data_IF_898356309764
#
_entry.id   IF_898356309764
#
_cell.length_a   1.000
_cell.length_b   1.000
_cell.length_c   1.000
_cell.angle_alpha   90.00
_cell.angle_beta   90.00
_cell.angle_gamma   90.00
#
_symmetry.space_group_name_H-M   'P 1'
#
loop_
_entity.id
_entity.type
_entity.pdbx_description
1 polymer ?
#
# COMPACT_ATOMS: atom_id res chain seq x y z
N UNK A 1 28.24 -19.43 -11.75
CA UNK A 1 27.28 -18.08 -11.18
C UNK A 1 26.22 -18.19 -12.48
N UNK A 2 24.87 -17.88 -11.64
CA UNK A 2 24.63 -17.18 -10.33
C UNK A 2 23.31 -18.17 -9.33
N UNK A 3 23.34 -18.42 -8.25
CA UNK A 3 22.47 -18.58 -7.13
C UNK A 3 21.35 -17.67 -7.33
N UNK A 4 19.75 -18.18 -7.22
CA UNK A 4 18.76 -17.56 -7.06
C UNK A 4 18.14 -18.52 -5.65
N UNK A 5 18.30 -18.03 -4.56
CA UNK A 5 18.08 -19.29 -3.48
C UNK A 5 16.14 -18.54 -2.94
N UNK A 6 15.30 -19.48 -3.36
CA UNK A 6 14.62 -19.68 -2.02
C UNK A 6 14.32 -21.11 -1.92
N UNK A 7 15.18 -21.54 -0.85
CA UNK A 7 14.96 -22.46 0.15
C UNK A 7 14.63 -21.59 1.26
N UNK A 8 13.87 -22.14 2.35
CA UNK A 8 12.72 -21.95 3.46
C UNK A 8 11.60 -21.08 2.71
N UNK A 9 10.19 -21.89 3.09
CA UNK A 9 9.84 -22.51 4.13
C UNK A 9 8.69 -23.82 3.59
N UNK A 10 8.55 -25.15 3.70
CA UNK A 10 8.19 -25.90 3.90
C UNK A 10 8.45 -27.15 4.19
N UNK A 11 8.91 -27.26 5.53
CA UNK A 11 9.16 -29.11 6.11
C UNK A 11 7.85 -28.91 6.73
N UNK A 12 7.31 -29.51 6.57
CA UNK A 12 5.80 -29.96 7.11
C UNK A 12 4.52 -30.05 6.53
N UNK A 13 4.44 -31.54 6.32
CA UNK A 13 3.25 -31.87 5.86
C UNK A 13 2.99 -32.38 3.80
N UNK A 14 3.90 -32.99 3.18
CA UNK A 14 3.54 -33.19 2.03
C UNK A 14 2.73 -34.85 1.34
N UNK A 15 1.47 -34.16 1.82
CA UNK A 15 0.27 -34.97 1.82
C UNK A 15 -0.16 -35.51 -0.01
N UNK A 16 0.94 -34.67 -1.18
CA UNK A 16 0.58 -35.11 -2.20
C UNK A 16 1.74 -34.62 -2.74
N UNK A 17 2.15 -36.15 -4.43
CA UNK A 17 3.25 -35.90 -4.50
C UNK A 17 3.48 -35.08 -5.68
N UNK A 18 2.13 -34.59 -6.56
CA UNK A 18 2.33 -33.25 -7.71
C UNK A 18 1.51 -32.29 -7.27
N UNK A 19 1.40 -31.23 -7.82
CA UNK A 19 0.88 -30.07 -7.34
C UNK A 19 -0.82 -30.50 -8.36
N UNK A 20 -1.86 -30.57 -8.09
CA UNK A 20 -3.20 -30.35 -8.56
C UNK A 20 -3.46 -29.43 -9.79
N UNK A 21 -2.68 -27.84 -9.55
CA UNK A 21 -2.97 -26.76 -10.06
C UNK A 21 -1.65 -26.13 -11.34
N UNK A 22 -0.89 -27.20 -11.61
CA UNK A 22 0.44 -27.42 -12.18
C UNK A 22 0.40 -26.99 -13.46
N UNK A 23 -1.27 -27.47 -14.20
CA UNK A 23 -1.77 -27.12 -15.28
C UNK A 23 -2.95 -25.92 -15.74
N UNK A 24 -2.89 -25.08 -14.92
CA UNK A 24 -3.87 -24.16 -14.69
C UNK A 24 -3.73 -23.34 -14.59
N UNK A 25 -3.94 -22.11 -15.90
CA UNK A 25 -3.33 -21.28 -16.47
C UNK A 25 -3.84 -20.11 -15.66
N UNK A 26 -3.22 -19.04 -14.97
CA UNK A 26 -3.89 -17.93 -14.10
C UNK A 26 -4.62 -17.51 -15.54
N UNK A 27 -5.75 -16.96 -15.05
CA UNK A 27 -6.69 -16.10 -15.41
C UNK A 27 -5.94 -14.64 -16.04
N UNK A 28 -5.89 -14.45 -16.91
CA UNK A 28 -5.16 -12.84 -17.29
C UNK A 28 -6.47 -11.91 -16.89
N UNK A 29 -6.38 -11.20 -15.94
CA UNK A 29 -7.65 -10.01 -15.57
C UNK A 29 -6.72 -9.29 -16.29
N UNK A 30 -7.49 -8.07 -16.86
CA UNK A 30 -7.30 -6.60 -17.11
C UNK A 30 -6.87 -6.04 -15.94
N UNK A 31 -5.84 -5.36 -15.63
CA UNK A 31 -5.87 -5.05 -14.26
C UNK A 31 -6.67 -3.75 -14.33
N UNK A 32 -7.31 -3.34 -13.65
CA UNK A 32 -8.39 -2.42 -13.24
C UNK A 32 -7.22 -1.15 -12.92
N UNK A 33 -7.35 -0.24 -13.68
CA UNK A 33 -6.43 1.06 -13.78
C UNK A 33 -7.13 2.15 -12.49
N UNK A 34 -6.67 2.66 -11.71
CA UNK A 34 -7.09 3.65 -10.98
C UNK A 34 -6.57 4.51 -11.23
N UNK A 35 -7.29 5.60 -11.68
CA UNK A 35 -6.61 7.02 -12.36
C UNK A 35 -6.20 7.30 -11.18
N UNK A 36 -5.03 7.91 -11.21
CA UNK A 36 -4.14 8.95 -10.70
C UNK A 36 -4.37 10.39 -10.50
N UNK A 37 -4.16 10.77 -9.54
CA UNK A 37 -4.70 12.62 -9.58
C UNK A 37 -3.68 13.04 -10.17
N UNK A 38 -3.90 14.57 -10.67
CA UNK A 38 -2.77 15.19 -11.73
C UNK A 38 -2.13 15.88 -10.38
N UNK A 39 -1.33 16.72 -10.57
CA UNK A 39 -0.52 17.85 -9.62
C UNK A 39 -1.88 18.95 -9.01
N UNK A 40 -2.28 19.64 -9.96
CA UNK A 40 -3.81 20.41 -9.87
C UNK A 40 -4.56 20.09 -8.99
N UNK A 41 -5.00 18.48 -9.13
CA UNK A 41 -6.45 17.84 -8.66
C UNK A 41 -5.66 17.88 -7.02
N UNK A 42 -4.45 17.13 -7.04
CA UNK A 42 -3.86 16.67 -5.70
C UNK A 42 -3.25 18.51 -4.88
N UNK A 43 -3.35 19.25 -5.49
CA UNK A 43 -3.49 20.66 -4.80
C UNK A 43 -4.99 20.88 -4.60
N UNK A 44 -5.63 20.92 -5.10
CA UNK A 44 -6.94 20.75 -4.88
C UNK A 44 -7.33 20.43 -4.16
N UNK A 45 -7.38 19.03 -3.42
CA UNK A 45 -7.30 18.11 -2.47
C UNK A 45 -6.44 18.63 -1.32
N UNK A 46 -5.96 19.29 -0.99
CA UNK A 46 -4.77 19.97 -0.59
C UNK A 46 -5.40 20.98 0.41
N UNK A 47 -6.31 21.96 -0.31
CA UNK A 47 -7.23 23.03 -0.35
C UNK A 47 -8.07 22.54 0.61
N UNK A 48 -9.45 21.58 0.77
CA UNK A 48 -10.48 20.73 0.57
C UNK A 48 -10.41 21.38 2.07
N UNK A 49 -9.67 20.66 3.16
CA UNK A 49 -9.82 20.93 4.47
C UNK A 49 -10.28 22.34 5.19
N UNK A 50 -10.78 22.66 5.88
CA UNK A 50 -11.50 23.31 6.73
C UNK A 50 -10.98 24.15 8.54
N UNK A 51 -9.58 24.77 7.79
CA UNK A 51 -8.66 24.83 8.91
C UNK A 51 -8.94 25.28 10.19
N UNK A 52 -10.10 26.38 10.36
CA UNK A 52 -10.52 26.32 11.68
C UNK A 52 -10.95 25.35 12.77
N UNK A 53 -11.24 24.33 12.68
CA UNK A 53 -11.82 23.17 13.23
C UNK A 53 -10.65 22.47 13.60
N UNK A 54 -10.32 21.47 14.59
CA UNK A 54 -9.51 20.49 15.30
C UNK A 54 -9.81 19.49 13.71
N UNK A 55 -10.73 18.99 13.23
CA UNK A 55 -10.60 17.70 12.47
C UNK A 55 -10.35 18.21 11.24
N UNK A 56 -10.27 19.36 10.82
CA UNK A 56 -9.93 19.86 9.64
C UNK A 56 -8.20 20.29 9.57
N UNK A 57 -7.72 20.60 10.94
CA UNK A 57 -6.29 20.69 11.15
C UNK A 57 -5.85 18.84 10.82
N UNK A 58 -6.56 18.33 11.52
CA UNK A 58 -6.17 16.84 11.75
C UNK A 58 -6.15 16.37 10.11
N UNK A 59 -6.95 16.85 9.33
CA UNK A 59 -7.19 16.03 7.91
C UNK A 59 -6.23 16.46 6.68
N UNK A 60 -5.80 17.66 7.11
CA UNK A 60 -4.53 18.44 6.15
C UNK A 60 -3.34 18.14 6.49
N UNK A 61 -2.98 17.63 7.91
CA UNK A 61 -1.68 17.32 8.21
C UNK A 61 -1.93 15.80 8.26
N UNK A 62 -3.00 15.12 8.17
CA UNK A 62 -2.85 13.61 7.57
C UNK A 62 -2.37 13.28 5.87
N UNK A 63 -3.37 14.70 5.19
CA UNK A 63 -3.30 14.78 3.49
C UNK A 63 -1.67 15.27 3.24
N UNK A 64 -0.97 16.11 4.35
CA UNK A 64 -0.19 16.45 3.39
C UNK A 64 1.05 15.35 4.10
N UNK A 65 1.34 14.49 5.05
CA UNK A 65 1.64 13.20 5.31
C UNK A 65 1.76 12.18 4.25
N UNK A 66 0.64 12.02 3.55
CA UNK A 66 0.44 10.97 2.91
C UNK A 66 0.78 11.61 1.23
N UNK A 67 1.24 12.86 0.92
CA UNK A 67 1.28 13.20 -0.42
C UNK A 67 3.14 13.39 -0.39
N UNK A 68 3.71 13.66 0.81
CA UNK A 68 4.79 14.23 1.08
C UNK A 68 5.73 12.81 1.10
N UNK A 69 5.18 11.51 1.73
CA UNK A 69 6.11 10.24 2.61
C UNK A 69 5.28 8.76 1.54
N UNK A 70 4.48 8.81 1.05
CA UNK A 70 3.90 7.68 0.11
C UNK A 70 3.52 6.98 1.21
N UNK A 71 3.62 6.97 2.07
CA UNK A 71 2.74 5.87 2.97
C UNK A 71 1.36 5.16 3.31
N UNK A 72 1.41 4.26 3.16
CA UNK A 72 -0.38 4.19 3.30
C UNK A 72 -1.18 4.46 4.20
N UNK A 73 -2.41 4.76 4.05
CA UNK A 73 -3.48 4.90 4.79
C UNK A 73 -3.34 4.76 6.18
N UNK A 74 -3.15 3.02 6.47
CA UNK A 74 -2.87 2.29 7.68
C UNK A 74 -1.69 3.08 8.45
N UNK A 75 -0.34 3.12 7.85
CA UNK A 75 1.00 3.54 8.08
C UNK A 75 0.47 4.60 8.69
N UNK A 76 -0.06 5.85 8.26
CA UNK A 76 -0.15 7.21 8.49
C UNK A 76 -1.41 7.34 9.67
N UNK A 77 -1.92 6.48 9.58
CA UNK A 77 -3.37 6.28 11.06
C UNK A 77 -2.84 5.97 12.16
N UNK A 78 -1.62 4.93 11.97
CA UNK A 78 -0.76 4.75 12.77
C UNK A 78 0.27 5.24 13.66
N UNK A 79 0.92 6.12 13.11
CA UNK A 79 1.63 7.04 13.25
C UNK A 79 1.53 7.85 14.66
N UNK A 80 2.86 7.48 15.58
CA UNK A 80 3.27 7.69 16.36
C UNK A 80 4.07 8.87 16.81
N UNK A 81 4.84 9.71 17.88
CA UNK A 81 5.34 10.66 18.02
C UNK A 81 6.92 9.87 18.45
N UNK A 82 6.56 8.31 18.70
CA UNK A 82 7.82 7.69 18.82
C UNK A 82 8.65 7.09 17.36
N UNK A 83 7.86 7.06 16.14
CA UNK A 83 8.26 6.62 15.09
C UNK A 83 9.05 7.42 14.22
N UNK A 84 9.04 8.73 14.85
CA UNK A 84 9.99 9.99 14.33
C UNK A 84 10.89 10.54 15.08
N UNK A 85 11.08 10.07 16.77
CA UNK A 85 12.21 10.55 17.23
C UNK A 85 13.39 9.36 17.45
#
# INVERSE_FOLDING_TARGET
MKMVKQRSAESSNRRYADNPTAGIKKQSVAQKEFPSFTHTQALKLLKQPYLKTWDGIRDFALLLVLADTGCRISEALFLTLSDII
#
